data_IF_471609849216
#
_entry.id   IF_471609849216
#
_cell.length_a   1.000
_cell.length_b   1.000
_cell.length_c   1.000
_cell.angle_alpha   90.00
_cell.angle_beta   90.00
_cell.angle_gamma   90.00
#
_symmetry.space_group_name_H-M   'P 1'
#
loop_
_entity.id
_entity.type
_entity.pdbx_description
1 polymer ?
#
# COMPACT_ATOMS: atom_id res chain seq x y z
N UNK A 1 -11.48 5.40 -19.21
CA UNK A 1 -12.50 5.62 -18.98
C UNK A 1 -12.25 7.41 -18.34
N UNK A 2 -13.15 8.61 -18.38
CA UNK A 2 -13.22 9.62 -17.70
C UNK A 2 -13.98 9.22 -16.36
N UNK A 3 -13.14 9.46 -15.16
CA UNK A 3 -13.93 9.42 -13.74
C UNK A 3 -14.20 11.19 -13.66
N UNK A 4 -13.89 12.01 -14.33
CA UNK A 4 -14.45 13.57 -14.17
C UNK A 4 -15.82 13.24 -13.18
N UNK A 5 -16.92 12.70 -13.92
CA UNK A 5 -18.09 12.77 -13.31
C UNK A 5 -18.31 11.90 -12.13
N UNK A 6 -17.29 11.02 -11.35
CA UNK A 6 -17.75 10.38 -10.23
C UNK A 6 -16.91 11.00 -9.64
N UNK A 7 -15.94 12.00 -9.91
CA UNK A 7 -15.56 13.11 -8.85
C UNK A 7 -16.20 14.26 -8.55
N UNK A 8 -17.09 14.76 -9.86
CA UNK A 8 -18.08 15.45 -9.82
C UNK A 8 -19.12 15.42 -8.62
N UNK A 9 -19.72 13.79 -9.02
CA UNK A 9 -20.61 13.65 -8.11
C UNK A 9 -20.86 13.38 -6.52
N UNK A 10 -19.22 12.75 -6.37
CA UNK A 10 -18.50 13.04 -4.82
C UNK A 10 -18.47 14.35 -4.25
N UNK A 11 -17.95 15.61 -4.90
CA UNK A 11 -18.46 16.40 -4.42
C UNK A 11 -19.59 17.00 -4.14
N UNK A 12 -20.27 16.56 -5.08
CA UNK A 12 -21.73 17.10 -4.78
C UNK A 12 -22.29 16.36 -3.76
N UNK A 13 -22.79 15.19 -3.43
CA UNK A 13 -22.86 14.36 -2.43
C UNK A 13 -22.10 14.94 -1.18
N UNK A 14 -21.07 15.60 -1.08
CA UNK A 14 -19.90 15.88 0.47
C UNK A 14 -20.91 16.68 0.89
N UNK A 15 -20.87 17.92 -0.32
CA UNK A 15 -21.96 19.01 -0.45
C UNK A 15 -23.12 18.77 0.76
N UNK A 16 -23.83 18.30 -0.31
CA UNK A 16 -25.07 17.95 0.11
C UNK A 16 -25.36 17.22 2.18
N UNK A 17 -23.55 16.58 2.24
CA UNK A 17 -23.92 16.34 3.36
C UNK A 17 -23.63 17.04 5.18
N UNK A 18 -22.63 18.52 4.22
CA UNK A 18 -22.90 19.54 4.40
C UNK A 18 -23.82 20.53 4.99
N UNK A 19 -24.49 20.72 4.20
CA UNK A 19 -25.49 21.68 3.75
C UNK A 19 -27.01 20.77 4.65
N UNK A 20 -27.13 19.59 4.39
CA UNK A 20 -28.40 18.61 4.98
C UNK A 20 -28.91 17.81 3.76
N UNK A 21 -29.05 16.30 4.15
CA UNK A 21 -29.60 15.56 2.62
C UNK A 21 -30.90 16.27 2.95
N UNK A 22 -31.51 16.56 3.27
CA UNK A 22 -33.31 16.92 2.82
C UNK A 22 -33.01 17.72 1.69
N UNK A 23 -31.83 18.64 1.32
CA UNK A 23 -32.12 18.83 0.52
C UNK A 23 -31.53 18.44 -0.53
N UNK A 24 -31.12 17.89 -0.88
CA UNK A 24 -30.39 16.95 -1.84
C UNK A 24 -31.47 16.95 -3.03
N UNK A 25 -32.92 16.63 -3.30
CA UNK A 25 -34.15 16.83 -4.28
C UNK A 25 -34.17 18.11 -4.72
N UNK A 26 -33.86 19.39 -3.83
CA UNK A 26 -33.24 20.34 -4.37
C UNK A 26 -32.36 21.52 -5.49
N UNK A 27 -31.58 20.60 -4.90
CA UNK A 27 -29.76 20.69 -5.27
C UNK A 27 -29.97 20.16 -6.93
N UNK A 28 -30.01 21.40 -7.85
CA UNK A 28 -29.80 21.28 -9.57
C UNK A 28 -28.24 20.49 -9.45
N UNK A 29 -27.69 21.08 -8.95
CA UNK A 29 -26.06 20.17 -9.20
C UNK A 29 -26.05 19.56 -8.92
N UNK A 30 -26.04 18.26 -7.96
CA UNK A 30 -26.52 17.18 -7.54
C UNK A 30 -27.48 16.33 -8.54
N UNK A 31 -28.41 17.28 -9.02
CA UNK A 31 -29.39 16.27 -10.37
C UNK A 31 -28.65 15.81 -11.88
N UNK A 32 -27.89 17.22 -11.97
CA UNK A 32 -27.10 17.60 -13.01
C UNK A 32 -26.23 16.32 -12.82
N UNK A 33 -25.40 16.28 -11.79
CA UNK A 33 -23.90 15.09 -11.47
C UNK A 33 -24.50 13.73 -12.00
N UNK A 34 -25.48 13.14 -11.36
CA UNK A 34 -26.48 12.16 -11.65
C UNK A 34 -26.38 11.99 -12.92
N UNK A 35 -27.35 13.29 -13.82
CA UNK A 35 -27.75 12.59 -15.03
C UNK A 35 -26.56 12.37 -16.08
N UNK A 36 -25.26 12.91 -15.48
CA UNK A 36 -24.12 12.87 -16.47
C UNK A 36 -23.59 11.13 -16.52
N UNK A 37 -23.48 10.53 -15.06
CA UNK A 37 -23.68 9.26 -15.14
C UNK A 37 -24.48 8.07 -15.74
N UNK A 38 -25.41 8.52 -16.62
CA UNK A 38 -26.15 8.32 -16.89
C UNK A 38 -25.57 7.34 -18.22
N UNK A 39 -24.51 7.83 -19.00
CA UNK A 39 -23.10 7.05 -20.01
C UNK A 39 -22.98 5.98 -19.29
N UNK A 40 -22.49 5.79 -18.21
CA UNK A 40 -21.67 5.34 -17.14
C UNK A 40 -22.43 3.77 -17.56
N UNK A 41 -23.76 3.97 -17.30
CA UNK A 41 -24.79 2.92 -16.07
C UNK A 41 -24.45 1.67 -17.57
N UNK A 42 -24.60 2.12 -18.44
CA UNK A 42 -24.06 0.93 -19.76
C UNK A 42 -22.85 0.35 -19.80
N UNK A 43 -21.92 0.97 -19.30
CA UNK A 43 -20.59 0.70 -19.29
C UNK A 43 -20.37 -0.96 -18.22
N UNK A 44 -20.83 -0.27 -16.64
CA UNK A 44 -20.55 -1.76 -15.36
C UNK A 44 -21.91 -1.30 -15.12
N UNK A 45 -21.89 -2.85 -14.14
CA UNK A 45 -23.34 -3.23 -13.32
C UNK A 45 -22.99 -2.12 -11.98
N UNK A 46 -21.95 -1.62 -11.52
CA UNK A 46 -21.34 -1.00 -10.09
C UNK A 46 -21.55 0.58 -10.76
N UNK A 47 -21.78 0.87 -11.78
CA UNK A 47 -22.24 2.11 -12.50
C UNK A 47 -23.88 2.74 -12.23
N UNK A 48 -23.87 1.74 -12.85
CA UNK A 48 -26.17 1.66 -12.85
C UNK A 48 -26.03 1.81 -11.37
N UNK A 49 -25.35 0.84 -10.46
CA UNK A 49 -26.35 0.93 -9.17
C UNK A 49 -25.74 2.34 -8.51
N UNK A 50 -24.53 3.20 -8.81
CA UNK A 50 -24.92 4.16 -8.41
C UNK A 50 -25.82 5.49 -9.04
N UNK A 51 -26.08 5.00 -10.41
CA UNK A 51 -27.03 6.08 -10.93
C UNK A 51 -28.37 5.75 -10.73
N UNK A 52 -28.57 4.31 -10.33
CA UNK A 52 -30.30 4.04 -9.92
C UNK A 52 -30.50 4.62 -8.49
N UNK A 53 -29.41 4.78 -7.43
CA UNK A 53 -29.30 5.24 -5.90
C UNK A 53 -29.18 6.78 -6.36
N UNK A 54 -28.49 7.34 -7.14
CA UNK A 54 -28.28 9.06 -6.95
C UNK A 54 -30.01 9.24 -7.57
N UNK A 55 -30.32 8.13 -8.54
CA UNK A 55 -31.92 8.81 -9.11
C UNK A 55 -32.77 8.43 -7.74
N UNK A 56 -33.06 7.99 -7.17
CA UNK A 56 -33.44 7.69 -5.98
C UNK A 56 -33.59 8.67 -5.05
N UNK A 57 -32.25 8.55 -4.22
CA UNK A 57 -31.96 9.95 -3.82
C UNK A 57 -32.61 11.49 -3.90
N UNK A 58 -32.42 11.71 -5.19
CA UNK A 58 -32.93 13.29 -6.05
C UNK A 58 -34.48 12.92 -5.76
N UNK A 59 -35.12 12.05 -5.75
CA UNK A 59 -36.54 11.42 -6.21
C UNK A 59 -37.63 11.76 -5.12
N UNK A 60 -37.18 11.15 -4.05
CA UNK A 60 -37.29 10.48 -2.90
C UNK A 60 -37.93 11.80 -1.92
N UNK A 61 -38.86 11.62 -1.35
CA UNK A 61 -39.88 12.72 -0.48
C UNK A 61 -39.55 11.94 1.02
N UNK A 62 -39.01 10.83 0.96
CA UNK A 62 -38.70 10.25 2.54
C UNK A 62 -37.79 11.00 3.21
N UNK A 63 -38.36 11.01 4.26
CA UNK A 63 -37.62 11.38 5.02
C UNK A 63 -36.23 11.07 5.57
N UNK A 64 -35.86 9.35 5.82
CA UNK A 64 -35.57 8.42 6.57
C UNK A 64 -34.70 7.83 5.29
N UNK A 65 -33.90 8.92 4.41
CA UNK A 65 -33.51 8.83 3.42
C UNK A 65 -31.11 8.85 3.78
N UNK A 66 -31.42 8.79 5.12
CA UNK A 66 -30.19 8.31 5.61
C UNK A 66 -29.12 7.04 4.95
N UNK A 67 -29.34 6.26 4.94
CA UNK A 67 -29.37 5.44 4.56
C UNK A 67 -28.87 5.21 3.35
N UNK A 68 -29.70 5.52 2.20
CA UNK A 68 -29.57 5.76 1.21
C UNK A 68 -28.43 6.55 0.24
N UNK A 69 -28.36 7.86 1.03
CA UNK A 69 -27.47 8.66 0.84
C UNK A 69 -25.71 8.06 0.94
N UNK A 70 -25.72 7.60 2.38
CA UNK A 70 -24.53 7.14 2.99
C UNK A 70 -23.98 5.64 2.40
N UNK A 71 -24.93 4.86 1.80
CA UNK A 71 -24.53 3.93 1.06
C UNK A 71 -24.46 4.42 -0.29
N UNK A 72 -24.53 5.31 -1.05
CA UNK A 72 -23.99 6.04 -2.41
C UNK A 72 -23.03 6.66 -2.31
N UNK A 73 -22.73 7.07 -1.17
CA UNK A 73 -21.42 7.97 -0.93
C UNK A 73 -20.35 6.57 -0.90
N UNK A 74 -20.70 5.79 0.21
CA UNK A 74 -19.99 4.84 0.17
C UNK A 74 -19.60 4.30 -0.87
N UNK A 75 -20.45 3.91 -1.98
CA UNK A 75 -20.19 3.08 -3.02
C UNK A 75 -19.36 3.94 -4.02
N UNK A 76 -19.54 5.06 -4.13
CA UNK A 76 -18.64 6.22 -5.04
C UNK A 76 -17.07 6.35 -4.36
N UNK A 77 -16.97 6.40 -3.19
CA UNK A 77 -15.65 6.46 -2.85
C UNK A 77 -14.92 4.64 -2.75
N UNK A 78 -15.69 3.84 -2.68
CA UNK A 78 -15.17 2.70 -3.24
C UNK A 78 -14.65 2.34 -4.14
N UNK A 79 -15.35 3.11 -5.44
CA UNK A 79 -15.18 2.87 -7.08
C UNK A 79 -14.18 3.95 -6.70
N UNK A 80 -14.18 4.79 -6.00
CA UNK A 80 -12.75 5.40 -6.54
C UNK A 80 -11.66 5.52 -5.92
N UNK A 81 -11.36 4.58 -5.04
CA UNK A 81 -10.12 4.49 -4.33
C UNK A 81 -9.87 3.04 -4.64
N UNK A 82 -10.62 2.20 -5.57
CA UNK A 82 -9.95 1.39 -6.03
C UNK A 82 -9.91 1.41 -7.39
N UNK A 83 -10.49 2.24 -8.46
CA UNK A 83 -10.27 2.25 -9.43
C UNK A 83 -9.31 3.86 -9.97
N UNK A 84 -9.20 4.28 -8.99
CA UNK A 84 -8.91 6.07 -9.60
C UNK A 84 -7.05 6.21 -9.81
N UNK A 85 -6.54 4.85 -9.84
CA UNK A 85 -4.86 4.66 -9.55
C UNK A 85 -4.06 3.42 -10.44
N UNK A 86 -5.21 2.53 -10.52
CA UNK A 86 -5.23 1.65 -11.73
C UNK A 86 -5.75 1.73 -13.44
N UNK A 87 -6.44 2.49 -13.62
CA UNK A 87 -6.43 3.26 -14.85
C UNK A 87 -6.23 4.22 -15.21
N UNK A 88 -4.58 4.18 -15.33
CA UNK A 88 -4.05 5.18 -15.81
C UNK A 88 -3.54 4.74 -17.43
N UNK A 89 -4.37 4.12 -18.08
CA UNK A 89 -4.57 3.22 -19.48
C UNK A 89 -5.71 2.71 -19.99
N UNK A 90 -5.11 1.74 -21.24
CA UNK A 90 -6.46 1.41 -21.85
C UNK A 90 -6.49 -0.07 -21.77
N UNK A 91 -4.91 -0.78 -20.53
CA UNK A 91 -4.92 -2.08 -20.01
C UNK A 91 -5.21 -1.88 -18.41
N UNK A 92 -5.95 -3.20 -17.98
CA UNK A 92 -5.51 -2.92 -16.12
C UNK A 92 -3.86 -3.74 -16.19
N UNK A 93 -3.41 -2.40 -15.28
CA UNK A 93 -1.87 -2.70 -14.82
C UNK A 93 -2.31 -3.84 -13.94
N UNK A 94 -1.01 -4.74 -14.03
CA UNK A 94 -1.21 -6.16 -13.10
C UNK A 94 -0.30 -5.52 -11.78
N UNK A 95 -1.38 -5.98 -10.80
CA UNK A 95 -0.95 -5.71 -8.89
C UNK A 95 0.20 -6.42 -9.37
N UNK A 96 1.59 -5.68 -9.07
CA UNK A 96 2.98 -6.23 -8.75
C UNK A 96 3.00 -6.28 -7.02
N UNK A 97 1.93 -7.67 -7.12
CA UNK A 97 2.60 -8.23 -5.47
C UNK A 97 3.86 -8.53 -5.10
N UNK A 98 4.55 -8.00 -4.14
CA UNK A 98 5.50 -8.80 -3.88
C UNK A 98 5.65 -10.08 -3.19
N UNK A 99 4.15 -10.11 -2.65
CA UNK A 99 3.63 -11.28 -2.16
C UNK A 99 3.64 -12.70 -3.38
N UNK A 100 4.83 -13.35 -3.53
CA UNK A 100 5.42 -14.68 -3.82
C UNK A 100 4.30 -16.25 -3.38
N UNK A 101 3.78 -16.04 -1.93
CA UNK A 101 3.08 -17.00 -1.12
C UNK A 101 1.81 -16.44 -0.80
N UNK A 102 0.43 -17.43 -0.22
CA UNK A 102 -0.19 -17.18 0.35
C UNK A 102 -0.09 -17.01 2.11
N UNK A 103 1.23 -17.50 2.92
CA UNK A 103 1.85 -17.06 4.07
C UNK A 103 2.10 -15.89 4.40
N UNK A 104 1.62 -14.69 3.99
CA UNK A 104 2.11 -13.51 4.07
C UNK A 104 1.19 -12.42 5.27
N UNK A 105 0.38 -13.12 5.64
CA UNK A 105 -0.57 -13.44 6.73
C UNK A 105 -0.62 -13.77 8.06
N UNK A 106 0.17 -13.67 8.96
CA UNK A 106 0.37 -14.74 9.99
C UNK A 106 -0.65 -13.66 11.17
N UNK A 107 -1.72 -14.42 12.23
CA UNK A 107 -2.77 -13.54 13.20
C UNK A 107 -1.56 -13.25 14.38
N UNK A 108 -0.52 -12.74 14.36
CA UNK A 108 -0.20 -12.39 15.68
C UNK A 108 -0.58 -11.07 16.05
N UNK A 109 -0.54 -10.96 17.54
CA UNK A 109 -1.49 -9.81 17.88
C UNK A 109 -0.46 -8.86 18.14
N UNK A 110 -1.15 -7.60 18.40
CA UNK A 110 -0.52 -5.97 18.11
C UNK A 110 0.58 -6.50 19.62
N UNK A 111 -0.02 -6.89 20.88
CA UNK A 111 0.53 -7.16 21.99
C UNK A 111 1.95 -7.57 22.35
N UNK A 112 1.89 -8.53 21.21
CA UNK A 112 3.82 -9.34 20.32
C UNK A 112 4.46 -8.42 19.72
N UNK A 113 3.74 -7.94 18.75
CA UNK A 113 4.46 -7.13 17.99
C UNK A 113 4.86 -6.08 18.74
N UNK A 114 3.90 -4.73 19.74
CA UNK A 114 4.56 -3.63 19.50
C UNK A 114 6.02 -3.88 20.84
N UNK A 115 6.32 -4.65 21.92
CA UNK A 115 7.54 -4.78 22.16
C UNK A 115 9.19 -4.50 21.56
N UNK A 116 8.45 -5.43 20.41
CA UNK A 116 9.75 -5.68 19.28
C UNK A 116 9.73 -4.05 18.56
N UNK A 117 8.57 -3.14 18.24
CA UNK A 117 7.93 -2.12 17.14
C UNK A 117 8.71 -1.34 18.19
N UNK A 118 8.67 -1.08 19.41
CA UNK A 118 9.15 -0.35 20.07
C UNK A 118 10.35 -0.53 20.53
N UNK A 119 11.42 -1.61 20.50
CA UNK A 119 12.63 -1.96 20.88
C UNK A 119 13.57 -1.39 19.51
N UNK A 120 13.46 -1.57 18.36
CA UNK A 120 13.89 -1.01 17.18
C UNK A 120 13.73 0.43 16.58
N UNK A 121 12.47 1.01 17.31
CA UNK A 121 12.55 2.51 17.10
C UNK A 121 13.56 2.92 18.49
N UNK A 122 13.32 2.62 19.38
CA UNK A 122 14.06 3.46 20.53
C UNK A 122 15.25 2.86 21.10
N UNK A 123 15.50 1.54 20.49
CA UNK A 123 16.35 0.48 20.86
C UNK A 123 16.62 0.13 22.15
N UNK A 124 16.14 -0.94 21.81
CA UNK A 124 15.87 -2.10 23.41
C UNK A 124 16.41 -3.48 22.91
N UNK A 125 18.06 -3.59 22.99
CA UNK A 125 18.45 -4.82 22.60
C UNK A 125 17.87 -6.26 23.32
N UNK A 126 17.75 -5.71 24.45
CA UNK A 126 17.44 -7.13 25.36
C UNK A 126 16.10 -7.93 25.22
N UNK A 127 14.84 -7.09 24.67
CA UNK A 127 13.76 -7.36 23.76
C UNK A 127 14.00 -8.23 22.84
N UNK A 128 14.38 -7.23 21.71
CA UNK A 128 15.39 -8.05 20.37
C UNK A 128 15.91 -9.36 20.44
N UNK A 129 16.76 -9.47 21.66
CA UNK A 129 17.38 -10.60 21.47
C UNK A 129 16.25 -11.87 22.64
N UNK A 130 15.65 -11.33 23.18
CA UNK A 130 14.32 -12.14 23.75
C UNK A 130 13.63 -13.12 22.58
N UNK A 131 13.47 -12.23 22.28
CA UNK A 131 12.34 -12.28 20.91
C UNK A 131 13.26 -13.43 20.04
N UNK A 132 14.63 -13.19 19.69
CA UNK A 132 15.40 -13.99 18.87
C UNK A 132 15.32 -15.54 19.08
N UNK A 133 15.47 -15.86 20.78
CA UNK A 133 15.67 -16.84 21.31
C UNK A 133 14.69 -17.26 21.73
N UNK A 134 13.38 -16.55 21.93
CA UNK A 134 11.90 -17.28 22.25
C UNK A 134 11.21 -17.22 21.47
N UNK A 135 11.43 -16.70 19.81
CA UNK A 135 10.15 -16.77 19.10
C UNK A 135 10.61 -15.95 17.80
N UNK A 136 11.81 -16.88 17.65
CA UNK A 136 12.47 -16.36 15.71
C UNK A 136 11.50 -16.14 14.96
N UNK A 137 10.23 -16.56 14.78
CA UNK A 137 9.39 -16.54 13.34
C UNK A 137 8.94 -15.25 13.39
N UNK A 138 8.66 -14.55 14.09
CA UNK A 138 7.65 -13.09 14.56
C UNK A 138 8.16 -12.12 13.52
N UNK A 139 9.66 -12.69 13.34
CA UNK A 139 10.90 -11.84 12.51
C UNK A 139 10.38 -11.69 11.15
N UNK A 140 9.31 -12.98 10.54
CA UNK A 140 9.03 -13.45 9.32
C UNK A 140 7.69 -11.84 8.56
N UNK A 141 7.04 -11.56 10.21
CA UNK A 141 6.08 -10.67 9.89
C UNK A 141 6.40 -9.55 9.26
N UNK A 142 5.54 -8.88 7.75
CA UNK A 142 5.38 -7.96 7.14
C UNK A 142 5.82 -6.61 7.75
N UNK A 143 5.11 -6.42 9.09
CA UNK A 143 4.80 -5.30 9.22
C UNK A 143 5.75 -5.07 10.49
N UNK A 144 6.86 -5.78 10.80
CA UNK A 144 8.42 -5.67 11.60
C UNK A 144 9.31 -4.72 10.54
N UNK A 145 9.04 -5.41 9.27
CA UNK A 145 10.14 -5.20 8.15
C UNK A 145 10.52 -3.58 8.27
N UNK A 146 9.70 -2.53 7.96
CA UNK A 146 9.91 -0.94 7.80
C UNK A 146 10.54 -0.69 9.47
N UNK A 147 10.07 -1.25 10.72
CA UNK A 147 10.54 -0.81 11.85
C UNK A 147 12.30 -1.29 11.92
N UNK A 148 12.76 -2.50 11.36
CA UNK A 148 13.72 -3.05 11.38
C UNK A 148 14.74 -2.38 10.68
N UNK A 149 14.05 -1.32 9.41
CA UNK A 149 14.81 -1.10 8.40
C UNK A 149 15.15 0.74 9.25
N UNK A 150 14.22 1.04 9.90
CA UNK A 150 14.03 2.43 10.97
C UNK A 150 15.71 1.55 12.05
N UNK A 151 15.43 0.79 12.33
CA UNK A 151 16.30 0.34 13.27
C UNK A 151 17.79 0.11 12.96
N UNK A 152 18.61 0.16 11.58
CA UNK A 152 19.06 0.51 10.75
C UNK A 152 20.17 1.74 11.12
N UNK A 153 19.39 2.79 11.16
CA UNK A 153 19.44 4.44 12.04
C UNK A 153 19.74 4.60 13.35
N UNK A 154 19.34 3.63 14.11
CA UNK A 154 19.46 3.15 15.89
C UNK A 154 20.52 3.92 16.53
N UNK A 155 21.07 4.44 17.33
CA UNK A 155 21.98 4.82 18.12
C UNK A 155 22.73 4.11 18.81
N UNK A 156 22.41 2.63 18.76
CA UNK A 156 23.25 1.63 19.40
C UNK A 156 23.37 0.41 18.02
N UNK A 157 24.88 0.49 18.12
CA UNK A 157 25.19 -0.65 17.65
C UNK A 157 24.78 -1.94 17.08
N UNK A 158 24.58 -1.86 18.23
CA UNK A 158 24.10 -3.42 18.51
C UNK A 158 23.02 -3.95 17.89
N UNK A 159 21.79 -2.80 17.63
CA UNK A 159 20.67 -2.93 17.33
C UNK A 159 20.67 -2.78 15.77
N UNK A 160 21.39 -2.40 15.79
CA UNK A 160 21.80 -2.00 13.85
C UNK A 160 22.36 -3.58 13.49
N UNK A 161 23.29 -3.75 14.21
CA UNK A 161 24.45 -5.47 13.77
C UNK A 161 23.14 -6.30 13.91
N UNK A 162 21.78 -6.56 14.57
CA UNK A 162 20.88 -7.72 14.71
C UNK A 162 19.75 -6.97 13.49
N UNK A 163 19.30 -6.41 12.97
CA UNK A 163 18.90 -5.64 12.48
C UNK A 163 19.42 -6.11 10.59
N UNK A 164 20.69 -5.56 10.34
CA UNK A 164 21.10 -5.73 9.10
C UNK A 164 21.40 -7.36 8.99
N UNK A 165 21.19 -8.33 10.20
CA UNK A 165 21.66 -9.16 10.57
C UNK A 165 20.59 -10.35 9.83
N UNK A 166 19.33 -10.23 10.55
CA UNK A 166 18.07 -10.47 10.20
C UNK A 166 17.61 -9.73 8.59
N UNK A 167 17.71 -9.24 8.19
CA UNK A 167 17.34 -8.09 7.06
C UNK A 167 18.15 -8.86 5.75
N UNK A 168 19.40 -9.48 6.00
CA UNK A 168 19.77 -9.98 5.12
C UNK A 168 19.59 -11.37 4.61
N UNK A 169 18.90 -12.19 5.45
CA UNK A 169 18.59 -13.37 5.67
C UNK A 169 16.98 -13.17 4.62
N UNK A 170 16.37 -12.54 4.46
CA UNK A 170 15.16 -11.93 4.34
C UNK A 170 15.16 -10.98 2.60
N UNK A 171 16.57 -10.74 2.21
CA UNK A 171 16.19 -9.89 1.44
C UNK A 171 15.80 -9.63 0.25
N UNK A 172 15.33 -10.70 -0.49
CA UNK A 172 14.04 -10.81 -1.42
C UNK A 172 12.67 -10.41 -1.15
N UNK A 173 12.36 -10.36 0.24
CA UNK A 173 11.06 -9.99 0.66
C UNK A 173 10.97 -8.22 0.76
N UNK A 174 11.86 -7.88 1.26
CA UNK A 174 11.94 -6.35 1.59
C UNK A 174 12.85 -5.55 0.60
N UNK A 175 13.23 -6.18 -0.87
CA UNK A 175 13.61 -5.20 -1.54
C UNK A 175 12.50 -4.26 -2.45
N UNK A 176 11.08 -4.47 -2.09
CA UNK A 176 10.09 -2.64 -2.19
C UNK A 176 10.05 -1.87 -1.55
N UNK A 177 9.97 -2.44 -0.34
CA UNK A 177 10.44 -1.62 0.68
C UNK A 177 11.24 -0.26 0.93
N UNK A 178 12.41 -0.92 0.23
CA UNK A 178 13.57 -0.26 -0.02
C UNK A 178 13.78 1.14 -0.62
N UNK A 179 12.61 1.18 -1.79
CA UNK A 179 12.36 2.45 -2.32
C UNK A 179 11.68 3.28 -1.41
N UNK A 180 10.72 3.57 -1.23
CA UNK A 180 10.22 4.50 -0.30
C UNK A 180 10.44 4.63 0.99
N UNK A 181 10.72 3.60 1.68
CA UNK A 181 11.04 3.99 3.01
C UNK A 181 12.62 4.50 3.62
N UNK A 182 13.74 4.36 2.72
CA UNK A 182 14.95 5.01 2.66
C UNK A 182 15.53 6.70 2.65
N UNK A 183 15.22 7.13 4.20
CA UNK A 183 15.64 8.19 4.26
C UNK A 183 17.03 8.46 3.68
N UNK A 184 17.59 9.88 3.15
CA UNK A 184 18.95 10.11 2.91
C UNK A 184 19.96 10.28 4.29
N UNK A 185 19.48 9.61 5.21
CA UNK A 185 20.05 10.07 6.34
C UNK A 185 20.60 8.53 7.01
N UNK A 186 20.27 7.64 6.48
CA UNK A 186 20.56 6.21 6.88
C UNK A 186 22.21 6.59 6.27
N UNK A 187 23.19 5.84 7.36
CA UNK A 187 24.26 6.37 7.05
C UNK A 187 24.99 5.57 5.84
N UNK A 188 25.19 6.48 4.74
CA UNK A 188 25.41 5.85 3.15
C UNK A 188 26.37 4.36 3.14
N UNK A 189 26.87 4.22 4.26
CA UNK A 189 27.99 2.94 4.46
C UNK A 189 27.44 1.90 4.69
N UNK A 190 26.43 1.89 5.67
CA UNK A 190 25.38 0.45 5.82
C UNK A 190 24.62 -0.07 4.49
N UNK A 191 24.19 1.32 3.68
CA UNK A 191 23.91 1.48 2.44
C UNK A 191 24.50 0.61 1.79
N UNK A 192 25.47 1.30 1.31
CA UNK A 192 26.54 1.01 0.29
C UNK A 192 27.11 -0.25 0.17
N UNK A 193 27.43 -1.28 1.65
CA UNK A 193 27.28 -2.29 1.91
C UNK A 193 26.11 -3.33 1.73
N UNK A 194 25.17 -3.41 1.18
CA UNK A 194 23.81 -3.54 1.38
C UNK A 194 23.27 -3.60 0.28
N UNK A 195 23.29 -2.94 -0.59
CA UNK A 195 22.56 -2.14 -2.06
C UNK A 195 23.81 -2.68 -3.21
N UNK A 196 24.52 -2.24 -2.96
CA UNK A 196 25.46 -1.79 -3.75
C UNK A 196 27.06 -3.41 -4.63
N UNK A 197 27.09 -3.89 -3.10
CA UNK A 197 28.27 -4.51 -2.91
C UNK A 197 27.51 -5.88 -3.64
N UNK A 198 26.55 -6.74 -3.30
CA UNK A 198 26.01 -7.86 -3.73
C UNK A 198 25.50 -7.66 -5.62
N UNK A 199 25.42 -6.37 -5.86
CA UNK A 199 24.91 -6.21 -7.44
C UNK A 199 25.83 -6.34 -8.09
N UNK A 200 27.00 -5.77 -7.67
CA UNK A 200 27.96 -5.15 -8.18
C UNK A 200 28.87 -6.16 -8.40
N UNK A 201 28.94 -7.14 -7.26
CA UNK A 201 29.64 -8.81 -7.36
C UNK A 201 28.89 -9.49 -8.48
N UNK A 202 27.87 -9.26 -8.46
CA UNK A 202 26.97 -10.16 -9.14
C UNK A 202 27.43 -9.84 -10.60
N UNK A 203 27.38 -8.43 -10.71
CA UNK A 203 27.75 -8.21 -12.38
C UNK A 203 29.35 -8.46 -12.69
N UNK A 204 30.18 -8.24 -11.67
CA UNK A 204 31.87 -8.92 -11.58
C UNK A 204 32.24 -9.96 -11.90
N UNK A 205 30.85 -10.97 -11.30
CA UNK A 205 31.00 -12.17 -11.34
C UNK A 205 30.41 -12.75 -13.18
N UNK A 206 29.95 -12.38 -13.33
CA UNK A 206 29.25 -12.03 -15.15
C UNK A 206 30.49 -12.15 -15.52
N UNK A 207 30.95 -10.78 -15.56
CA UNK A 207 31.56 -10.41 -16.56
C UNK A 207 32.60 -10.99 -16.43
N UNK A 208 33.20 -11.66 -15.06
CA UNK A 208 34.58 -12.85 -15.41
C UNK A 208 34.18 -13.90 -16.09
N UNK A 209 33.12 -14.39 -15.62
CA UNK A 209 32.63 -15.74 -16.15
C UNK A 209 32.48 -15.72 -17.77
N UNK A 210 32.12 -14.28 -18.51
CA UNK A 210 31.82 -14.31 -20.17
C UNK A 210 33.03 -13.81 -20.28
N UNK A 211 34.15 -13.06 -19.75
CA UNK A 211 35.36 -12.88 -20.24
C UNK A 211 36.39 -14.35 -20.08
N UNK A 212 36.10 -15.39 -19.34
CA UNK A 212 36.86 -16.58 -19.12
C UNK A 212 36.62 -17.67 -20.34
N UNK A 213 34.93 -17.63 -20.45
CA UNK A 213 34.48 -18.15 -21.92
C UNK A 213 35.00 -17.61 -23.16
N UNK A 214 35.41 -16.71 -23.06
CA UNK A 214 35.75 -15.96 -24.47
C UNK A 214 37.49 -15.95 -24.40
N UNK A 215 38.15 -16.25 -23.45
CA UNK A 215 39.43 -16.63 -23.63
C UNK A 215 39.61 -17.82 -23.70
N UNK A 216 38.26 -19.09 -23.99
CA UNK A 216 38.51 -20.67 -23.83
C UNK A 216 39.04 -21.00 -23.12
N UNK A 217 38.90 -20.67 -21.83
CA UNK A 217 39.37 -21.12 -20.23
C UNK A 217 38.16 -21.84 -19.97
N UNK A 218 38.11 -23.30 -20.59
CA UNK A 218 36.65 -24.02 -19.93
C UNK A 218 38.08 -24.19 -18.20
N UNK A 219 36.78 -24.85 -17.51
CA UNK A 219 37.49 -25.37 -15.96
C UNK A 219 38.20 -26.89 -16.52
#
# INVERSE_FOLDING_TARGET
MNFEPLYELKNRLENVAVVGINLAKDDFRLKRAVEHLKEYSTIAKVFKQIYDMGNSLISTDDEDKCDLFLDLVALVDAVLCTQATTYSGNEPQEIKTIAKSKDYYKEIHYSELSPLVYAFTEGNLFVIQDSINNNADIFNDFRLKSYMIKGLSNKYSKVINLATKKLKKQRKEIAPLQKDEFSPGIEKKCLLDWILFPVLLKKIKMIFTNIALKIGLRK
#
